data_IF_738530684748
#
_entry.id   IF_738530684748
#
_cell.length_a   1.000
_cell.length_b   1.000
_cell.length_c   1.000
_cell.angle_alpha   90.00
_cell.angle_beta   90.00
_cell.angle_gamma   90.00
#
_symmetry.space_group_name_H-M   'P 1'
#
loop_
_entity.id
_entity.type
_entity.pdbx_description
1 polymer ?
#
# COMPACT_ATOMS: atom_id res chain seq x y z
N UNK A 1 37.13 11.06 14.68
CA UNK A 1 36.59 9.63 14.03
C UNK A 1 37.09 8.76 13.09
N UNK A 2 37.56 7.35 13.62
CA UNK A 2 38.15 6.60 12.58
C UNK A 2 36.76 6.23 11.87
N UNK A 3 36.69 6.07 10.27
CA UNK A 3 35.53 5.37 9.50
C UNK A 3 35.09 6.41 9.36
N UNK A 4 35.16 7.66 9.42
CA UNK A 4 34.67 9.00 8.31
C UNK A 4 35.55 9.05 7.03
N UNK A 5 34.76 8.40 5.96
CA UNK A 5 35.62 8.74 4.75
C UNK A 5 35.58 10.20 4.09
N UNK A 6 34.40 11.11 3.84
CA UNK A 6 33.99 11.92 3.29
C UNK A 6 32.86 12.93 4.30
N UNK A 7 32.76 13.73 4.17
CA UNK A 7 31.64 14.62 4.38
C UNK A 7 31.33 15.95 3.01
N UNK A 8 29.98 15.38 2.33
CA UNK A 8 30.01 16.20 1.36
C UNK A 8 28.76 17.12 2.14
N UNK A 9 28.79 18.50 1.20
CA UNK A 9 27.91 19.57 1.51
C UNK A 9 27.44 19.74 0.48
N UNK A 10 25.92 19.05 0.36
CA UNK A 10 25.08 19.84 -0.67
C UNK A 10 23.77 20.14 -0.20
N UNK A 11 23.01 21.19 -0.98
CA UNK A 11 21.83 21.56 -0.51
C UNK A 11 21.46 22.10 1.43
N UNK A 12 22.20 22.39 1.36
CA UNK A 12 22.28 22.64 3.39
C UNK A 12 22.40 21.51 4.30
N UNK A 13 22.60 20.41 3.77
CA UNK A 13 22.76 19.27 4.59
C UNK A 13 23.73 18.57 5.14
N UNK A 14 24.83 17.83 5.67
CA UNK A 14 25.77 17.03 6.07
C UNK A 14 25.87 15.65 5.42
N UNK A 15 25.88 15.27 4.77
CA UNK A 15 26.07 13.62 4.35
C UNK A 15 27.66 13.17 4.66
N UNK A 16 27.05 12.42 5.72
CA UNK A 16 28.40 11.55 6.02
C UNK A 16 28.34 10.11 5.53
N UNK A 17 29.66 9.83 4.52
CA UNK A 17 29.65 8.93 3.63
C UNK A 17 30.35 7.61 4.88
N UNK A 18 30.00 6.69 5.48
CA UNK A 18 30.41 5.83 6.31
C UNK A 18 31.01 4.63 5.38
N UNK A 19 31.99 3.92 5.31
CA UNK A 19 32.61 2.76 4.72
C UNK A 19 31.74 1.41 5.16
N UNK A 20 32.60 0.56 4.68
CA UNK A 20 32.27 -1.10 4.83
C UNK A 20 31.67 -1.45 6.51
N UNK A 21 32.18 -0.36 7.97
CA UNK A 21 31.45 -0.57 9.33
C UNK A 21 29.61 -0.11 9.32
N UNK A 22 29.30 0.50 8.22
CA UNK A 22 27.99 1.10 8.39
C UNK A 22 27.17 0.68 9.28
N UNK A 23 27.28 -0.75 9.37
CA UNK A 23 26.40 -1.31 10.66
C UNK A 23 26.30 -0.73 11.71
N UNK A 24 27.48 -0.97 12.48
CA UNK A 24 28.19 -1.06 13.80
C UNK A 24 27.92 0.56 14.17
N UNK A 25 28.21 1.62 13.10
CA UNK A 25 27.66 3.01 13.51
C UNK A 25 26.81 3.27 13.50
N UNK A 26 25.34 2.75 12.37
CA UNK A 26 24.27 2.50 12.40
C UNK A 26 23.45 2.25 14.02
N UNK A 27 23.95 1.45 14.73
CA UNK A 27 23.43 1.19 16.05
C UNK A 27 23.76 1.78 17.12
N UNK A 28 25.08 2.43 16.83
CA UNK A 28 25.42 3.31 18.10
C UNK A 28 24.83 4.47 17.65
N UNK A 29 24.82 4.99 16.37
CA UNK A 29 23.96 6.40 16.24
C UNK A 29 22.66 6.20 16.91
N UNK A 30 22.20 5.56 16.64
CA UNK A 30 20.63 5.49 16.41
C UNK A 30 20.39 5.15 18.05
N UNK A 31 21.27 4.63 18.76
CA UNK A 31 21.10 4.70 20.29
C UNK A 31 21.69 6.42 21.02
N UNK A 32 22.52 7.37 20.61
CA UNK A 32 22.81 7.91 20.70
C UNK A 32 21.68 9.07 20.91
N UNK A 33 21.28 9.20 19.26
CA UNK A 33 20.05 10.46 18.97
C UNK A 33 18.81 9.57 19.43
N UNK A 34 18.60 8.78 20.18
CA UNK A 34 17.29 8.29 20.47
C UNK A 34 16.28 8.24 19.45
N UNK A 35 16.30 7.81 18.17
CA UNK A 35 15.63 7.94 17.10
C UNK A 35 15.17 6.26 17.41
N UNK A 36 13.52 6.29 17.30
CA UNK A 36 13.56 4.95 17.05
C UNK A 36 13.42 4.01 15.49
N UNK A 37 13.48 2.82 15.05
CA UNK A 37 14.15 2.65 14.07
C UNK A 37 12.76 3.16 12.96
N UNK A 38 11.58 2.99 13.22
CA UNK A 38 10.82 3.49 12.87
C UNK A 38 10.04 4.88 12.37
N UNK A 39 11.38 6.01 12.77
CA UNK A 39 11.52 7.48 12.11
C UNK A 39 12.57 7.53 11.22
N UNK A 40 13.38 6.25 11.29
CA UNK A 40 14.44 6.80 10.67
C UNK A 40 13.98 6.37 8.96
N UNK A 41 12.90 6.09 8.68
CA UNK A 41 12.30 6.19 7.14
C UNK A 41 11.31 7.57 6.61
N UNK A 42 11.89 8.19 7.85
CA UNK A 42 11.44 9.89 7.38
C UNK A 42 12.42 10.63 6.37
N UNK A 43 12.04 10.36 4.92
CA UNK A 43 13.03 10.64 4.16
C UNK A 43 12.25 12.14 4.23
N UNK A 44 12.91 12.83 4.58
CA UNK A 44 12.45 14.73 4.71
C UNK A 44 13.34 15.64 4.00
N UNK A 45 12.01 15.45 2.58
CA UNK A 45 12.94 16.58 1.34
C UNK A 45 12.45 17.50 1.84
N UNK A 46 12.98 18.66 1.75
CA UNK A 46 12.40 20.05 1.98
C UNK A 46 11.08 20.72 2.41
N UNK A 47 10.81 21.17 3.38
CA UNK A 47 9.53 21.65 3.67
C UNK A 47 9.32 22.95 2.56
N UNK A 48 9.28 22.26 1.45
CA UNK A 48 9.00 23.08 0.27
C UNK A 48 7.13 23.45 0.33
N UNK A 49 6.30 24.28 0.43
CA UNK A 49 5.01 24.62 0.61
C UNK A 49 4.05 23.20 -0.44
N UNK A 50 3.70 22.65 0.87
CA UNK A 50 3.00 21.30 0.24
C UNK A 50 1.53 21.73 -0.08
N UNK A 51 1.82 21.98 -1.79
CA UNK A 51 -0.24 22.33 -1.82
C UNK A 51 -1.08 21.37 -1.16
N UNK A 52 -2.08 21.85 -1.17
CA UNK A 52 -3.22 20.77 -0.45
C UNK A 52 -3.43 19.45 -1.53
N UNK A 53 -3.08 19.80 -2.73
CA UNK A 53 -2.95 18.65 -4.37
C UNK A 53 -1.74 17.81 -3.63
N UNK A 54 0.05 18.09 -2.67
CA UNK A 54 0.63 17.58 -2.33
C UNK A 54 -0.12 16.13 -1.68
N UNK A 55 -0.58 17.05 -0.61
CA UNK A 55 -1.00 16.17 0.60
C UNK A 55 -1.98 15.21 0.67
N UNK A 56 -2.64 15.67 -0.95
CA UNK A 56 -4.12 14.37 -1.19
C UNK A 56 -2.99 13.24 -1.80
N UNK A 57 -1.83 13.26 -2.56
CA UNK A 57 -1.15 12.64 -3.38
C UNK A 57 -0.71 12.08 -2.11
N UNK A 58 0.01 12.05 -1.28
CA UNK A 58 0.49 11.69 0.11
C UNK A 58 -0.38 10.77 0.65
N UNK A 59 -1.25 11.17 0.66
CA UNK A 59 -2.19 10.33 1.41
C UNK A 59 -2.86 9.17 0.75
N UNK A 60 -3.26 9.25 -0.74
CA UNK A 60 -3.49 8.04 -1.79
C UNK A 60 -2.44 7.15 -2.17
N UNK A 61 -1.03 7.54 -2.23
CA UNK A 61 0.31 7.18 -2.21
C UNK A 61 0.24 6.24 -0.72
N UNK A 62 -0.18 6.58 0.64
CA UNK A 62 0.58 6.09 1.49
C UNK A 62 -0.33 4.69 1.73
N UNK A 63 -1.97 5.24 1.14
CA UNK A 63 -2.98 4.39 1.36
C UNK A 63 -2.44 2.89 0.14
N UNK A 64 -2.17 3.02 -0.87
CA UNK A 64 -1.87 2.14 -1.86
C UNK A 64 -0.60 1.11 -1.65
N UNK A 65 0.31 2.03 -1.32
CA UNK A 65 1.52 1.07 -1.29
C UNK A 65 1.52 0.22 -0.55
N UNK A 66 1.16 0.23 0.60
CA UNK A 66 1.33 -1.25 1.58
C UNK A 66 0.75 -2.37 0.95
N UNK A 67 -0.12 -2.32 -0.24
CA UNK A 67 -1.11 -2.81 -1.58
C UNK A 67 -0.21 -3.57 -2.47
N UNK A 68 0.69 -2.25 -2.97
CA UNK A 68 0.84 -2.06 -4.56
C UNK A 68 1.91 -3.82 -4.75
N UNK A 69 2.74 -3.90 -3.98
CA UNK A 69 2.74 -5.60 -5.00
C UNK A 69 2.03 -6.38 -5.03
N UNK A 70 1.41 -6.47 -4.08
CA UNK A 70 -0.16 -7.51 -3.85
C UNK A 70 -0.95 -7.34 -5.22
N UNK A 71 -1.54 -6.01 -5.62
CA UNK A 71 -2.09 -5.38 -6.98
C UNK A 71 -1.27 -5.96 -8.22
N UNK A 72 -0.13 -5.81 -8.43
CA UNK A 72 0.99 -5.82 -9.06
C UNK A 72 0.75 -7.80 -9.58
N UNK A 73 0.74 -8.12 -8.79
CA UNK A 73 0.65 -9.95 -8.66
C UNK A 73 -0.63 -10.48 -8.60
N UNK A 74 -2.00 -9.70 -8.19
CA UNK A 74 -3.00 -10.08 -9.13
C UNK A 74 -3.11 -9.47 -10.24
N UNK A 75 -2.86 -8.27 -10.59
CA UNK A 75 -3.25 -7.53 -12.13
C UNK A 75 -2.43 -8.70 -13.22
N UNK A 76 -1.24 -8.84 -12.67
CA UNK A 76 -0.66 -9.79 -14.10
C UNK A 76 -1.30 -11.36 -13.92
N UNK A 77 -1.41 -11.80 -12.54
CA UNK A 77 -2.30 -13.50 -12.61
C UNK A 77 -3.37 -13.08 -13.51
N UNK A 78 -4.21 -12.32 -13.33
CA UNK A 78 -5.59 -12.00 -13.85
C UNK A 78 -5.38 -11.92 -15.24
N UNK A 79 -4.51 -10.77 -15.67
CA UNK A 79 -4.15 -10.45 -16.92
C UNK A 79 -3.95 -11.74 -17.77
N UNK A 80 -3.06 -12.87 -17.14
CA UNK A 80 -2.83 -13.92 -17.85
C UNK A 80 -3.58 -15.01 -18.30
N UNK A 81 -4.06 -15.16 -16.95
CA UNK A 81 -5.60 -16.09 -17.66
C UNK A 81 -6.58 -15.46 -18.73
N UNK A 82 -6.79 -14.12 -18.37
CA UNK A 82 -7.81 -13.52 -19.15
C UNK A 82 -6.88 -13.60 -20.57
N UNK A 83 -6.06 -13.82 -21.21
CA UNK A 83 -5.20 -13.79 -22.20
C UNK A 83 -5.32 -14.72 -22.64
N UNK A 84 -5.21 -16.29 -21.67
CA UNK A 84 -5.01 -17.99 -22.02
C UNK A 84 -6.32 -18.41 -22.51
N UNK A 85 -7.74 -17.70 -21.95
CA UNK A 85 -8.85 -17.92 -22.02
C UNK A 85 -8.82 -17.31 -23.33
N UNK A 86 -8.87 -16.17 -23.69
CA UNK A 86 -9.02 -15.43 -25.11
C UNK A 86 -8.64 -15.88 -25.99
N UNK A 87 -7.49 -16.81 -26.04
CA UNK A 87 -6.72 -17.22 -26.80
C UNK A 87 -7.28 -18.73 -27.15
N UNK A 88 -7.80 -19.26 -25.86
CA UNK A 88 -8.68 -20.55 -26.38
C UNK A 88 -7.32 -21.85 -25.64
N UNK A 89 -6.55 -21.14 -24.69
CA UNK A 89 -5.56 -22.13 -24.52
C UNK A 89 -6.31 -22.97 -22.62
N UNK A 90 -7.22 -22.11 -22.35
CA UNK A 90 -7.70 -22.44 -20.96
C UNK A 90 -9.15 -22.28 -21.18
N UNK A 91 -10.18 -23.37 -20.84
CA UNK A 91 -11.50 -23.07 -20.56
C UNK A 91 -12.01 -22.84 -19.08
N UNK A 92 -12.64 -22.20 -19.21
CA UNK A 92 -13.31 -21.24 -18.18
C UNK A 92 -14.01 -22.27 -17.18
N UNK A 93 -14.71 -23.63 -17.63
CA UNK A 93 -15.38 -24.31 -17.29
C UNK A 93 -14.39 -25.34 -16.39
N UNK A 94 -13.08 -25.05 -16.69
CA UNK A 94 -12.01 -26.08 -15.82
C UNK A 94 -12.10 -25.44 -14.04
N UNK A 95 -12.11 -26.66 -12.75
CA UNK A 95 -12.14 -25.91 -12.05
C UNK A 95 -11.03 -25.30 -11.80
N UNK A 96 -9.75 -25.37 -12.09
CA UNK A 96 -8.29 -24.34 -11.61
C UNK A 96 -8.22 -23.66 -12.66
N UNK A 97 -9.43 -23.25 -13.69
CA UNK A 97 -9.28 -21.83 -14.27
C UNK A 97 -10.26 -20.74 -12.97
N UNK A 98 -11.30 -21.69 -12.72
CA UNK A 98 -12.18 -20.77 -11.45
C UNK A 98 -11.11 -20.77 -9.97
N UNK A 99 -10.80 -21.61 -9.79
CA UNK A 99 -9.74 -21.43 -9.05
C UNK A 99 -8.30 -20.14 -8.60
N UNK A 100 -7.80 -20.17 -9.42
CA UNK A 100 -6.43 -19.63 -10.11
C UNK A 100 -7.64 -17.81 -10.76
N UNK A 101 -8.61 -18.04 -10.97
CA UNK A 101 -9.12 -16.51 -11.06
C UNK A 101 -9.73 -16.29 -9.85
N UNK A 102 -10.31 -16.67 -9.36
CA UNK A 102 -10.76 -16.65 -7.52
C UNK A 102 -9.75 -16.02 -7.05
N UNK A 103 -8.16 -16.92 -6.91
CA UNK A 103 -6.71 -16.37 -5.99
C UNK A 103 -7.08 -14.56 -6.65
N UNK A 104 -6.23 -14.71 -8.27
CA UNK A 104 -6.29 -13.54 -8.82
C UNK A 104 -7.25 -12.37 -9.07
N UNK A 105 -8.49 -12.50 -8.45
CA UNK A 105 -9.51 -11.60 -8.52
C UNK A 105 -9.90 -11.09 -6.99
N UNK A 106 -9.46 -12.29 -5.87
CA UNK A 106 -10.09 -11.66 -4.73
C UNK A 106 -9.63 -10.10 -4.24
N UNK A 107 -8.43 -9.73 -4.43
CA UNK A 107 -7.33 -8.82 -4.31
C UNK A 107 -9.02 -7.65 -4.27
N UNK A 108 -9.27 -7.61 -5.72
CA UNK A 108 -9.94 -6.26 -6.36
C UNK A 108 -11.46 -6.14 -6.38
N UNK A 109 -11.91 -7.68 -5.69
CA UNK A 109 -13.47 -8.01 -4.62
C UNK A 109 -13.35 -7.07 -3.48
N UNK A 110 -12.41 -7.75 -2.82
CA UNK A 110 -11.99 -7.22 -0.90
C UNK A 110 -11.21 -6.04 -1.21
N UNK A 111 -10.71 -5.34 -1.82
CA UNK A 111 -10.22 -4.27 -1.83
C UNK A 111 -10.32 -2.87 -0.79
N UNK A 112 -12.15 -2.52 -1.47
CA UNK A 112 -12.54 -1.74 0.28
C UNK A 112 -11.68 -2.35 1.47
N UNK A 113 -12.04 -3.84 1.94
CA UNK A 113 -11.67 -3.75 3.16
C UNK A 113 -9.62 -3.27 3.20
N UNK A 114 -8.97 -4.13 2.16
CA UNK A 114 -7.62 -3.91 2.48
C UNK A 114 -7.11 -2.94 2.50
N UNK A 115 -7.79 -1.63 1.36
CA UNK A 115 -7.72 -0.11 1.51
C UNK A 115 -8.45 0.47 2.73
N UNK A 116 -9.57 0.06 3.40
CA UNK A 116 -9.54 0.29 4.64
C UNK A 116 -8.97 0.23 5.92
N UNK A 117 -8.17 -1.01 5.65
CA UNK A 117 -6.99 -1.32 6.69
C UNK A 117 -5.87 -0.21 6.72
N UNK A 118 -5.47 -0.05 5.31
CA UNK A 118 -3.91 0.49 4.86
C UNK A 118 -4.35 1.96 5.33
N UNK A 119 -5.56 2.65 4.93
CA UNK A 119 -6.15 3.78 5.49
C UNK A 119 -6.45 4.18 7.36
N UNK A 120 -6.67 3.30 7.98
CA UNK A 120 -6.44 3.52 9.19
C UNK A 120 -4.64 3.49 9.36
N UNK A 121 -4.00 2.94 8.86
CA UNK A 121 -2.55 3.21 9.15
C UNK A 121 -2.09 4.62 8.91
N UNK A 122 -2.95 5.42 7.96
CA UNK A 122 -2.38 6.57 6.79
C UNK A 122 -3.33 7.54 8.35
N UNK A 123 -4.31 7.54 8.34
CA UNK A 123 -5.16 8.00 9.39
C UNK A 123 -4.73 8.00 10.76
N UNK A 124 -3.73 6.93 11.32
CA UNK A 124 -3.05 6.86 12.76
C UNK A 124 -4.61 6.26 13.78
N UNK A 125 -5.60 5.54 13.10
CA UNK A 125 -7.08 5.22 13.75
C UNK A 125 -6.90 4.06 13.83
N UNK A 126 -8.23 3.11 14.05
CA UNK A 126 -7.89 1.39 14.54
C UNK A 126 -8.38 0.71 12.98
N UNK A 127 -6.87 0.60 12.98
CA UNK A 127 -7.19 -0.38 11.57
C UNK A 127 -8.10 -1.32 11.64
N UNK A 128 -8.48 -2.15 12.53
CA UNK A 128 -9.81 -3.74 12.65
C UNK A 128 -11.34 -2.65 12.17
N UNK A 129 -11.24 -1.12 12.86
CA UNK A 129 -12.33 -0.47 13.10
C UNK A 129 -12.66 0.12 11.24
N UNK A 130 -11.39 0.68 10.37
CA UNK A 130 -11.59 1.20 9.61
C UNK A 130 -11.48 -0.12 8.25
N UNK A 131 -10.78 -1.12 8.51
CA UNK A 131 -11.43 -2.51 7.65
C UNK A 131 -12.74 -2.54 8.28
N UNK A 132 -13.62 -2.62 8.98
CA UNK A 132 -14.49 -2.88 9.13
C UNK A 132 -15.53 -1.96 8.25
N UNK A 133 -15.65 -0.88 8.42
CA UNK A 133 -15.94 0.13 7.11
C UNK A 133 -15.73 -0.08 5.83
N UNK A 134 -14.20 -0.85 5.40
CA UNK A 134 -14.29 -1.42 4.39
C UNK A 134 -15.50 -2.22 4.02
N UNK A 135 -15.64 -3.74 4.90
CA UNK A 135 -16.07 -5.19 4.73
C UNK A 135 -17.96 -4.53 4.28
N UNK A 136 -18.51 -3.15 5.42
CA UNK A 136 -19.46 -2.70 4.99
C UNK A 136 -19.99 -2.44 3.56
N UNK A 137 -19.08 -1.83 2.79
CA UNK A 137 -18.87 -1.68 1.76
C UNK A 137 -19.17 -2.95 0.49
N UNK A 138 -18.81 -4.07 1.08
CA UNK A 138 -18.58 -5.12 0.02
C UNK A 138 -19.63 -6.21 0.70
N UNK A 139 -20.49 -5.83 1.84
CA UNK A 139 -21.40 -6.90 2.53
C UNK A 139 -22.33 -7.10 1.81
N UNK A 140 -22.76 -8.50 1.60
CA UNK A 140 -23.29 -9.65 0.30
C UNK A 140 -24.62 -8.43 0.08
N UNK A 141 -25.39 -8.69 0.90
CA UNK A 141 -26.66 -7.53 0.74
C UNK A 141 -26.47 -6.36 0.23
N UNK A 142 -25.04 -5.32 0.30
CA UNK A 142 -25.64 -4.05 -0.61
C UNK A 142 -24.77 -4.38 -1.62
N UNK A 143 -23.52 -5.43 -1.85
CA UNK A 143 -24.07 -5.94 -3.33
C UNK A 143 -24.87 -6.55 -4.11
N UNK A 144 -25.58 -7.32 -3.72
CA UNK A 144 -26.66 -7.92 -4.19
C UNK A 144 -27.83 -6.44 -4.70
N UNK A 145 -28.20 -5.87 -3.78
CA UNK A 145 -28.82 -4.65 -4.05
C UNK A 145 -28.78 -3.26 -5.38
N UNK A 146 -27.07 -3.08 -5.29
CA UNK A 146 -26.23 -2.77 -6.66
C UNK A 146 -26.11 -3.55 -7.66
N UNK A 147 -26.28 -4.66 -7.93
CA UNK A 147 -26.40 -5.64 -8.99
C UNK A 147 -28.05 -5.71 -9.19
N UNK A 148 -29.22 -5.99 -8.66
CA UNK A 148 -30.25 -5.21 -9.18
C UNK A 148 -30.95 -4.25 -9.36
N UNK A 149 -29.65 -3.06 -9.13
CA UNK A 149 -30.28 -1.63 -9.59
C UNK A 149 -31.18 -0.96 -8.68
N UNK A 150 -31.33 -1.93 -7.37
CA UNK A 150 -32.37 -1.27 -6.31
C UNK A 150 -32.33 0.44 -5.95
N UNK A 151 -32.84 1.20 -6.04
CA UNK A 151 -33.06 2.32 -5.41
C UNK A 151 -32.89 2.32 -4.19
N UNK A 152 -32.15 2.87 -3.32
CA UNK A 152 -31.79 2.87 -1.79
C UNK A 152 -32.53 3.95 -1.32
N UNK A 153 -33.53 4.39 -0.81
CA UNK A 153 -34.34 5.80 -0.14
C UNK A 153 -33.79 5.54 1.19
N UNK A 154 -32.58 6.82 1.86
CA UNK A 154 -32.05 6.80 3.34
C UNK A 154 -33.06 6.99 3.92
N UNK A 155 -33.71 8.01 3.84
CA UNK A 155 -34.98 8.32 4.74
C UNK A 155 -36.53 8.06 4.22
N UNK A 156 -37.55 7.85 4.28
CA UNK A 156 -38.98 7.77 4.01
C UNK A 156 -38.97 9.44 3.85
#
# INVERSE_FOLDING_TARGET
>A
LKGVMTVVKSGGQYQVVIGDHVSYVYDEVIRVLGIKPDDALQDNPEQEHKSIFNKFVELISGIFMPVLGLLAASGILKGFLTAAVTMGLINTSAGVYEVLYAASDALFYFMPIILGFSAGKVFKTNQYLSAAVGAALVYPTLVDMYSSGAHLTFLH
#
